data_IF_318873027868
#
_entry.id   IF_318873027868
#
_cell.length_a   1.000
_cell.length_b   1.000
_cell.length_c   1.000
_cell.angle_alpha   90.00
_cell.angle_beta   90.00
_cell.angle_gamma   90.00
#
_symmetry.space_group_name_H-M   'P 1'
#
loop_
_entity.id
_entity.type
_entity.pdbx_description
1 polymer ?
#
# COMPACT_ATOMS: atom_id res chain seq x y z
N UNK A 1 0.72 2.32 -8.40
CA UNK A 1 1.46 3.01 -7.11
C UNK A 1 2.65 2.28 -6.54
N UNK A 2 3.77 2.92 -5.82
CA UNK A 2 4.77 2.13 -5.44
C UNK A 2 5.63 3.44 -4.36
N UNK A 3 6.01 2.77 -3.24
CA UNK A 3 7.11 3.31 -2.45
C UNK A 3 8.08 3.39 -3.65
N UNK A 4 8.43 5.09 -3.86
CA UNK A 4 9.98 5.07 -4.84
C UNK A 4 11.34 4.53 -3.61
N UNK A 5 11.27 5.52 -2.28
CA UNK A 5 12.22 5.47 -1.50
C UNK A 5 11.39 5.28 -0.14
N UNK A 6 12.09 3.99 1.44
CA UNK A 6 12.05 5.09 2.41
C UNK A 6 13.32 4.84 2.79
N UNK A 7 13.17 5.49 4.45
CA UNK A 7 14.29 5.29 5.60
C UNK A 7 14.32 4.09 6.53
N UNK A 8 13.06 3.15 6.17
CA UNK A 8 12.75 2.26 7.27
C UNK A 8 13.84 1.15 7.23
N UNK A 9 14.20 0.49 8.53
CA UNK A 9 15.15 -0.19 8.40
C UNK A 9 15.03 -1.73 7.91
N UNK A 10 14.09 -1.78 7.32
CA UNK A 10 13.60 -3.16 6.98
C UNK A 10 13.34 -2.83 4.82
N UNK A 11 13.01 -1.76 4.83
CA UNK A 11 12.99 -1.53 3.19
C UNK A 11 11.42 -2.23 3.05
N UNK A 12 11.09 -3.01 3.51
CA UNK A 12 9.91 -3.97 3.09
C UNK A 12 8.99 -3.12 1.93
N UNK A 13 8.37 -2.05 2.23
CA UNK A 13 7.57 -0.85 1.79
C UNK A 13 8.25 -0.53 0.37
N UNK A 14 9.47 -0.31 0.01
CA UNK A 14 10.24 -0.04 -1.24
C UNK A 14 10.14 -1.01 -2.10
N UNK A 15 9.85 -2.57 -1.33
CA UNK A 15 10.59 -3.41 -1.95
C UNK A 15 9.14 -4.60 -2.06
N UNK A 16 7.97 -4.30 -2.21
CA UNK A 16 7.13 -4.61 -2.01
C UNK A 16 7.04 -3.95 -3.92
N UNK A 17 6.95 -3.19 -4.28
CA UNK A 17 7.29 -2.64 -5.93
C UNK A 17 5.89 -1.98 -5.99
N UNK A 18 5.28 -2.22 -7.05
CA UNK A 18 4.27 -1.74 -7.88
C UNK A 18 2.73 -2.67 -7.46
N UNK A 19 1.57 -1.46 -6.69
CA UNK A 19 0.50 -2.50 -6.84
C UNK A 19 -0.17 -1.38 -8.21
N UNK A 20 -1.33 -2.23 -8.33
CA UNK A 20 -2.34 -1.64 -9.63
C UNK A 20 -4.07 -1.74 -9.33
N UNK A 21 -4.60 -3.20 -8.33
CA UNK A 21 -5.10 -3.50 -8.52
C UNK A 21 -6.26 -3.35 -6.81
N UNK A 22 -7.43 -3.46 -6.91
CA UNK A 22 -8.00 -3.40 -5.63
C UNK A 22 -7.88 -4.24 -4.47
N UNK A 23 -7.36 -3.99 -3.73
CA UNK A 23 -7.26 -4.87 -2.30
C UNK A 23 -5.91 -5.00 -2.13
N UNK A 24 -5.02 -4.15 -3.03
CA UNK A 24 -3.30 -4.17 -2.89
C UNK A 24 -3.14 -3.52 -2.00
N UNK A 25 -1.98 -3.39 -0.99
CA UNK A 25 -1.71 -2.32 -0.14
C UNK A 25 -0.06 -2.72 0.38
N UNK A 26 0.09 -1.66 0.44
CA UNK A 26 1.90 -1.12 0.79
C UNK A 26 1.66 -0.98 2.43
N UNK A 27 2.35 -2.05 3.13
CA UNK A 27 2.31 -1.20 4.84
C UNK A 27 4.24 -0.27 5.69
N UNK A 28 3.91 0.16 6.00
CA UNK A 28 5.00 0.81 6.91
C UNK A 28 5.37 1.05 7.85
N UNK A 29 4.96 -0.08 8.93
CA UNK A 29 5.19 -0.18 10.18
C UNK A 29 5.69 0.77 11.15
N UNK A 30 7.15 0.90 10.64
CA UNK A 30 7.96 2.03 11.88
C UNK A 30 7.58 3.49 11.73
N UNK A 31 7.00 3.95 10.56
CA UNK A 31 6.21 5.34 9.99
C UNK A 31 4.89 4.79 9.94
N UNK A 32 4.45 3.96 10.58
CA UNK A 32 2.51 3.77 10.59
C UNK A 32 2.06 4.65 9.55
N UNK A 33 2.23 4.34 8.55
CA UNK A 33 1.92 4.43 6.61
C UNK A 33 1.32 3.11 6.36
N UNK A 34 -0.04 3.23 5.88
CA UNK A 34 -0.86 2.32 4.78
C UNK A 34 -1.42 2.83 3.67
N UNK A 35 -1.09 2.02 2.49
CA UNK A 35 -1.27 2.72 1.05
C UNK A 35 -2.01 1.29 0.86
N UNK A 36 -3.64 2.12 0.40
CA UNK A 36 -4.08 0.75 -0.23
C UNK A 36 -4.83 1.06 -1.48
N UNK A 37 -5.23 0.52 -2.33
CA UNK A 37 -6.03 0.20 -3.61
C UNK A 37 -7.21 0.36 -3.38
N UNK A 38 -8.33 1.05 -2.88
CA UNK A 38 -9.40 1.04 -3.29
C UNK A 38 -10.07 1.50 -4.43
N UNK A 39 -11.39 0.71 -4.84
CA UNK A 39 -12.67 1.06 -5.65
C UNK A 39 -13.40 2.42 -5.58
N UNK A 40 -13.53 3.30 -6.40
CA UNK A 40 -14.18 4.30 -6.52
C UNK A 40 -15.59 3.45 -5.59
N UNK A 41 -16.47 2.72 -6.31
CA UNK A 41 -17.36 2.13 -5.53
C UNK A 41 -17.84 1.36 -4.64
N UNK A 42 -17.95 1.58 -3.65
CA UNK A 42 -17.86 0.89 -2.27
C UNK A 42 -18.65 -0.07 -2.86
N UNK A 43 -18.32 -1.64 -2.23
CA UNK A 43 -19.57 -3.00 -2.87
C UNK A 43 -20.81 -2.32 -1.87
N UNK A 44 -21.53 -2.25 -2.75
CA UNK A 44 -23.42 -2.43 -2.06
C UNK A 44 -23.52 -3.86 -1.61
N UNK A 45 -23.39 -3.83 -0.20
CA UNK A 45 -23.38 -4.86 0.65
C UNK A 45 -25.32 -4.73 1.10
N UNK A 46 -26.20 -5.12 0.35
CA UNK A 46 -27.73 -5.94 0.63
C UNK A 46 -27.55 -6.72 1.66
#
# INVERSE_FOLDING_TARGET
MRVKKSECPRQLCANIGWIQHTGEAIICVPFKTLIEVKSADAPVVD
#
